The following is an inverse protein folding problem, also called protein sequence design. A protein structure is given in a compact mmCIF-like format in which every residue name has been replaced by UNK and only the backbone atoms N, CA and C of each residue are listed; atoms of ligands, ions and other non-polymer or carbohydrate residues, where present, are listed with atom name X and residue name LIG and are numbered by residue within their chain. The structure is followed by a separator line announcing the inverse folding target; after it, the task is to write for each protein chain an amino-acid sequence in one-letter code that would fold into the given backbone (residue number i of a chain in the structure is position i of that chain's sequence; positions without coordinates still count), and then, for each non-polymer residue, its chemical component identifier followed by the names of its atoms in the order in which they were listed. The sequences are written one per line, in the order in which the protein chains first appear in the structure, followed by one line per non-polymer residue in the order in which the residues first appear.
data_IF_496450593678
#
_entry.id   IF_496450593678
#
_cell.length_a   1.000
_cell.length_b   1.000
_cell.length_c   1.000
_cell.angle_alpha   90.00
_cell.angle_beta   90.00
_cell.angle_gamma   90.00
#
_symmetry.space_group_name_H-M   'P 1'
#
loop_
_entity.id
_entity.type
_entity.pdbx_description
1 polymer ?
#
# COMPACT_ATOMS: atom_id res chain seq x y z
N UNK A 1 -8.55 -30.55 -17.70
CA UNK A 1 -6.79 -30.79 -18.31
C UNK A 1 -6.39 -31.23 -16.56
N UNK A 2 -4.96 -31.80 -16.77
CA UNK A 2 -4.36 -32.52 -16.06
C UNK A 2 -4.22 -31.61 -14.72
N UNK A 3 -4.13 -31.86 -13.48
CA UNK A 3 -3.68 -31.01 -12.47
C UNK A 3 -2.31 -30.57 -12.16
N UNK A 4 -1.60 -29.68 -12.34
CA UNK A 4 -0.17 -29.05 -12.21
C UNK A 4 0.37 -29.33 -10.80
N UNK A 5 -0.66 -29.27 -9.51
CA UNK A 5 -0.18 -28.86 -8.22
C UNK A 5 -1.06 -30.68 -7.88
N UNK A 6 -0.87 -31.57 -8.21
CA UNK A 6 -1.59 -33.06 -8.38
C UNK A 6 0.10 -33.65 -7.06
N UNK A 7 -0.69 -34.28 -6.15
CA UNK A 7 0.76 -35.17 -5.53
C UNK A 7 1.49 -33.93 -4.76
N UNK A 8 1.29 -32.86 -4.44
CA UNK A 8 1.54 -31.89 -3.30
C UNK A 8 1.07 -32.29 -2.14
N UNK A 9 1.30 -32.37 -0.88
CA UNK A 9 0.76 -31.96 0.03
C UNK A 9 1.08 -30.99 1.10
N UNK A 10 -0.43 -30.76 1.68
CA UNK A 10 -1.81 -31.10 2.14
C UNK A 10 -2.55 -31.48 1.00
N UNK A 11 -3.00 -32.73 0.01
CA UNK A 11 -3.50 -32.75 -1.00
C UNK A 11 -4.69 -31.68 -1.46
N UNK A 12 -5.55 -31.58 -0.35
CA UNK A 12 -6.59 -30.80 -0.40
C UNK A 12 -6.92 -29.16 -0.25
N UNK A 13 -5.95 -29.24 0.06
CA UNK A 13 -5.30 -27.50 0.08
C UNK A 13 -4.79 -27.06 -1.20
N UNK A 14 -3.54 -28.01 -2.23
CA UNK A 14 -3.51 -27.65 -3.09
C UNK A 14 -4.26 -28.23 -4.37
N UNK A 15 -5.25 -28.92 -3.81
CA UNK A 15 -6.17 -29.04 -5.22
C UNK A 15 -7.35 -27.60 -4.82
N UNK A 16 -7.79 -27.31 -3.64
CA UNK A 16 -8.31 -25.93 -3.75
C UNK A 16 -7.79 -24.71 -4.10
N UNK A 17 -6.46 -24.72 -3.43
CA UNK A 17 -5.52 -23.37 -4.34
C UNK A 17 -5.41 -23.68 -5.97
N UNK A 18 -5.45 -24.88 -6.72
CA UNK A 18 -5.55 -24.70 -8.02
C UNK A 18 -6.90 -23.94 -8.46
N UNK A 19 -7.81 -24.76 -7.69
CA UNK A 19 -9.29 -24.13 -7.87
C UNK A 19 -9.45 -22.99 -8.04
N UNK A 20 -8.69 -22.05 -6.90
CA UNK A 20 -8.93 -20.84 -6.50
C UNK A 20 -8.29 -19.63 -8.37
N UNK A 21 -7.11 -20.65 -8.44
CA UNK A 21 -6.13 -19.95 -9.51
C UNK A 21 -6.41 -20.17 -11.37
N UNK A 22 -7.84 -20.70 -11.21
CA UNK A 22 -8.46 -21.05 -12.85
C UNK A 22 -9.64 -20.13 -12.47
N UNK A 23 -9.96 -19.48 -11.40
CA UNK A 23 -10.84 -18.38 -11.50
C UNK A 23 -9.85 -16.88 -11.65
N UNK A 24 -10.28 -16.04 -12.10
CA UNK A 24 -9.61 -14.60 -12.52
C UNK A 24 -9.96 -14.01 -11.32
N UNK A 25 -9.13 -12.96 -10.33
CA UNK A 25 -9.66 -13.03 -9.15
C UNK A 25 -8.63 -11.58 -8.93
N UNK A 26 -8.19 -10.69 -10.09
CA UNK A 26 -7.41 -9.76 -9.28
C UNK A 26 -8.45 -9.13 -8.75
N UNK A 27 -7.76 -7.94 -7.92
CA UNK A 27 -8.76 -6.55 -7.47
C UNK A 27 -9.50 -5.79 -7.85
N UNK A 28 -11.16 -5.87 -7.95
CA UNK A 28 -11.43 -4.98 -8.45
C UNK A 28 -12.29 -6.08 -9.69
N UNK A 29 -12.12 -7.52 -9.90
CA UNK A 29 -12.60 -8.92 -10.18
C UNK A 29 -13.08 -9.74 -9.56
N UNK A 30 -13.47 -9.65 -8.37
CA UNK A 30 -13.95 -10.89 -7.51
C UNK A 30 -15.07 -11.42 -7.72
N UNK A 31 -15.93 -11.02 -8.05
CA UNK A 31 -17.31 -11.73 -8.23
C UNK A 31 -17.10 -13.23 -8.30
N UNK A 32 -16.75 -13.41 -9.20
CA UNK A 32 -16.43 -15.25 -9.87
C UNK A 32 -15.84 -15.98 -8.49
N UNK A 33 -14.68 -15.44 -7.73
CA UNK A 33 -14.52 -16.33 -7.00
C UNK A 33 -15.27 -16.49 -5.32
N UNK A 34 -15.85 -15.46 -5.75
CA UNK A 34 -17.00 -14.97 -4.25
C UNK A 34 -17.77 -15.81 -4.45
N UNK A 35 -18.51 -16.56 -5.71
CA UNK A 35 -19.31 -16.85 -6.15
C UNK A 35 -19.31 -18.22 -5.65
N UNK A 36 -17.73 -18.43 -6.51
CA UNK A 36 -17.25 -20.01 -5.85
C UNK A 36 -17.59 -20.39 -4.61
N UNK A 37 -16.94 -19.45 -3.46
CA UNK A 37 -16.76 -19.98 -1.94
C UNK A 37 -18.70 -20.06 -1.72
N UNK A 38 -19.47 -19.17 -2.08
CA UNK A 38 -20.92 -19.41 -1.70
C UNK A 38 -21.32 -20.76 -2.43
N UNK A 39 -20.82 -21.09 -3.48
CA UNK A 39 -21.22 -22.23 -4.11
C UNK A 39 -20.88 -23.75 -3.18
N UNK A 40 -19.60 -23.35 -2.87
CA UNK A 40 -19.05 -24.40 -2.56
C UNK A 40 -19.63 -24.78 -0.96
N UNK A 41 -20.09 -23.75 0.04
CA UNK A 41 -20.34 -23.60 0.94
C UNK A 41 -22.04 -24.81 0.74
N UNK A 42 -22.51 -23.89 -0.17
CA UNK A 42 -24.31 -24.68 -0.66
C UNK A 42 -24.34 -25.90 -0.99
N UNK A 43 -23.08 -26.24 -2.07
CA UNK A 43 -23.06 -27.84 -2.14
C UNK A 43 -22.86 -28.52 -0.92
N UNK A 44 -22.31 -28.29 -0.15
CA UNK A 44 -22.00 -29.11 1.20
C UNK A 44 -22.82 -28.87 2.43
N UNK A 45 -24.19 -27.93 2.34
CA UNK A 45 -25.43 -27.80 3.11
C UNK A 45 -24.65 -26.95 4.27
N UNK A 46 -23.90 -26.46 4.19
CA UNK A 46 -23.03 -25.28 5.61
C UNK A 46 -23.79 -23.65 5.47
N UNK A 47 -23.91 -23.56 6.23
CA UNK A 47 -24.54 -22.18 6.46
C UNK A 47 -23.59 -21.07 5.79
N UNK A 48 -23.94 -19.95 5.42
CA UNK A 48 -23.10 -18.98 4.43
C UNK A 48 -23.60 -17.86 4.19
N UNK A 49 -22.88 -16.66 4.84
CA UNK A 49 -23.59 -15.35 3.83
C UNK A 49 -22.58 -14.91 3.27
N UNK A 50 -23.14 -14.81 2.02
CA UNK A 50 -22.59 -13.68 1.18
C UNK A 50 -22.91 -12.33 0.68
N UNK A 51 -22.65 -11.07 1.28
CA UNK A 51 -22.85 -9.68 1.12
C UNK A 51 -23.27 -8.94 -0.14
N UNK A 52 -23.77 -7.47 -0.38
CA UNK A 52 -23.63 -6.97 -1.34
C UNK A 52 -22.36 -6.31 -2.21
N UNK A 53 -21.25 -6.56 -0.89
CA UNK A 53 -19.76 -6.08 -1.74
C UNK A 53 -19.04 -7.36 -2.24
N UNK A 54 -19.53 -8.56 -1.75
CA UNK A 54 -18.74 -9.77 -1.98
C UNK A 54 -17.91 -10.77 -1.17
N UNK A 55 -17.81 -10.00 0.23
CA UNK A 55 -17.42 -10.92 1.04
C UNK A 55 -18.52 -12.36 1.49
N UNK A 56 -17.61 -13.05 1.90
CA UNK A 56 -18.14 -14.84 2.18
C UNK A 56 -18.13 -15.12 3.74
N UNK A 57 -18.85 -15.42 4.36
CA UNK A 57 -19.07 -15.88 5.50
C UNK A 57 -19.43 -17.36 5.67
N UNK A 58 -18.51 -18.48 5.86
CA UNK A 58 -19.09 -19.75 5.60
C UNK A 58 -18.64 -20.34 7.43
N UNK A 59 -19.74 -21.35 7.73
CA UNK A 59 -20.40 -21.29 9.26
C UNK A 59 -19.82 -23.03 9.04
N UNK A 60 -19.07 -23.70 10.12
CA UNK A 60 -19.40 -25.29 10.21
C UNK A 60 -19.37 -25.85 11.44
N UNK A 61 -20.55 -26.39 11.62
CA UNK A 61 -20.85 -27.03 13.16
C UNK A 61 -19.36 -27.28 13.95
N UNK A 62 -19.56 -27.68 15.32
CA UNK A 62 -18.15 -28.18 15.80
C UNK A 62 -18.39 -29.68 15.23
N UNK A 63 -17.25 -30.39 15.48
CA UNK A 63 -17.17 -31.78 15.36
C UNK A 63 -17.26 -31.85 16.63
N UNK A 64 -17.81 -33.92 16.62
CA UNK A 64 -18.18 -33.59 17.96
C UNK A 64 -17.49 -33.97 19.02
N UNK A 65 -18.05 -33.90 20.61
CA UNK A 65 -16.91 -33.45 21.66
C UNK A 65 -16.33 -32.05 22.08
N UNK A 66 -16.76 -31.38 20.53
CA UNK A 66 -16.50 -29.95 20.57
C UNK A 66 -17.56 -28.89 20.79
N UNK A 67 -18.34 -28.98 21.13
CA UNK A 67 -19.50 -27.81 20.86
C UNK A 67 -19.25 -27.56 22.22
N UNK A 68 -18.47 -27.30 23.20
CA UNK A 68 -18.27 -26.08 24.25
C UNK A 68 -17.49 -25.64 24.21
N UNK A 69 -16.43 -25.57 22.92
CA UNK A 69 -15.52 -24.82 22.94
C UNK A 69 -15.63 -23.66 22.24
N UNK A 70 -14.89 -22.66 22.55
CA UNK A 70 -15.06 -20.97 21.87
C UNK A 70 -14.82 -21.79 20.42
N UNK A 71 -15.94 -20.58 19.55
CA UNK A 71 -15.24 -20.96 18.09
C UNK A 71 -14.18 -20.09 17.29
N UNK A 72 -13.88 -20.75 16.62
CA UNK A 72 -12.50 -19.83 15.98
C UNK A 72 -12.74 -19.45 14.47
N UNK A 73 -12.42 -18.10 14.65
CA UNK A 73 -12.70 -17.71 12.81
C UNK A 73 -11.40 -17.99 12.36
N UNK A 74 -11.48 -18.23 10.59
CA UNK A 74 -10.24 -18.22 10.31
C UNK A 74 -10.43 -17.05 8.53
N UNK A 75 -9.73 -16.29 8.98
CA UNK A 75 -9.44 -14.69 7.69
C UNK A 75 -8.72 -14.91 6.88
N UNK A 76 -9.17 -14.77 5.36
CA UNK A 76 -8.23 -14.48 4.15
C UNK A 76 -8.20 -13.70 3.32
N UNK A 77 -8.33 -13.47 2.69
CA UNK A 77 -8.90 -12.08 1.57
C UNK A 77 -8.85 -13.00 -0.07
N UNK A 78 -10.12 -12.66 -0.87
CA UNK A 78 -10.22 -13.56 -2.26
C UNK A 78 -9.60 -12.75 -3.25
N UNK A 79 -9.10 -11.56 -3.35
CA UNK A 79 -8.91 -10.44 -4.81
C UNK A 79 -6.91 -10.96 -4.28
N UNK A 80 -6.00 -10.71 -5.24
CA UNK A 80 -5.20 -11.12 -5.65
C UNK A 80 -4.50 -9.39 -6.46
N UNK A 81 -2.92 -9.06 -6.11
CA UNK A 81 -2.14 -8.54 -6.57
C UNK A 81 -2.31 -8.83 -8.20
N UNK A 82 -2.59 -7.98 -9.51
CA UNK A 82 -2.56 -8.45 -10.89
C UNK A 82 -1.80 -7.68 -11.67
N UNK A 83 -0.42 -8.38 -11.82
CA UNK A 83 0.88 -8.01 -11.92
C UNK A 83 0.84 -8.98 -13.29
N UNK A 84 2.05 -8.60 -13.99
CA UNK A 84 2.48 -9.48 -15.22
C UNK A 84 3.57 -8.67 -15.22
N UNK A 85 4.41 -9.76 -16.20
CA UNK A 85 5.92 -9.08 -16.96
C UNK A 85 4.99 -8.38 -18.58
N UNK A 86 6.21 -7.30 -18.57
CA UNK A 86 5.91 -6.42 -19.68
C UNK A 86 5.61 -7.75 -21.67
N UNK A 87 6.12 -8.62 -21.41
CA UNK A 87 5.78 -9.44 -22.38
C UNK A 87 5.08 -10.50 -22.08
N UNK A 88 3.63 -10.43 -21.02
CA UNK A 88 3.47 -11.43 -21.21
C UNK A 88 1.84 -11.10 -21.73
N UNK A 89 1.02 -12.23 -22.59
CA UNK A 89 -0.22 -11.69 -22.67
C UNK A 89 -1.57 -11.76 -21.99
N UNK A 90 -1.24 -11.78 -20.99
CA UNK A 90 -2.50 -12.67 -19.54
C UNK A 90 -3.27 -11.80 -19.63
N UNK A 91 -4.71 -12.07 -19.28
CA UNK A 91 -5.65 -11.20 -19.12
C UNK A 91 -6.31 -11.15 -17.94
N UNK A 92 -5.96 -10.76 -17.04
CA UNK A 92 -6.16 -11.06 -15.37
C UNK A 92 -8.03 -10.60 -15.01
N UNK A 93 -8.72 -10.59 -16.28
CA UNK A 93 -9.83 -10.78 -16.46
C UNK A 93 -10.82 -11.53 -16.73
N UNK A 94 -9.78 -12.65 -17.46
CA UNK A 94 -10.49 -13.79 -18.42
C UNK A 94 -9.64 -15.08 -18.17
N UNK A 95 -8.22 -15.36 -18.02
CA UNK A 95 -7.24 -15.88 -18.20
C UNK A 95 -6.87 -16.93 -16.63
N UNK A 96 -6.67 -18.27 -16.73
CA UNK A 96 -6.72 -18.72 -15.46
C UNK A 96 -5.58 -18.36 -15.44
N UNK A 97 -4.33 -18.73 -14.05
CA UNK A 97 -2.94 -18.63 -13.85
C UNK A 97 -2.47 -19.90 -14.62
N UNK A 98 -1.21 -19.14 -15.06
CA UNK A 98 -0.17 -21.10 -15.69
C UNK A 98 0.80 -21.14 -14.82
N UNK A 99 -0.28 -22.62 -13.51
CA UNK A 99 0.71 -22.80 -12.95
C UNK A 99 1.93 -23.87 -13.15
N UNK A 100 2.89 -23.47 -12.29
CA UNK A 100 4.16 -24.73 -12.75
C UNK A 100 4.73 -24.87 -10.72
N UNK A 101 5.50 -26.10 -11.16
CA UNK A 101 6.22 -26.68 -10.01
C UNK A 101 7.56 -26.69 -10.14
N UNK A 102 8.24 -26.48 -10.08
CA UNK A 102 10.26 -26.12 -10.20
C UNK A 102 10.78 -26.39 -9.07
N UNK A 103 11.60 -27.18 -8.67
CA UNK A 103 12.87 -26.79 -7.53
C UNK A 103 11.91 -26.53 -6.37
N UNK A 104 11.08 -27.40 -6.18
CA UNK A 104 10.24 -27.07 -5.00
C UNK A 104 9.86 -26.24 -4.30
N UNK A 105 9.11 -25.09 -5.52
CA UNK A 105 8.25 -24.20 -5.63
C UNK A 105 7.23 -24.06 -6.39
N UNK A 106 6.37 -23.38 -5.52
CA UNK A 106 5.32 -23.09 -6.71
C UNK A 106 4.53 -21.85 -7.78
N UNK A 107 4.52 -21.72 -8.60
CA UNK A 107 4.85 -20.07 -9.54
C UNK A 107 3.59 -20.31 -10.38
N UNK A 108 3.20 -19.11 -10.89
CA UNK A 108 2.83 -18.53 -12.30
C UNK A 108 3.55 -18.05 -12.99
N UNK A 109 3.60 -18.59 -14.32
CA UNK A 109 4.07 -18.26 -15.77
C UNK A 109 4.00 -16.77 -15.86
N UNK A 110 4.67 -16.04 -16.13
CA UNK A 110 4.70 -14.31 -16.60
C UNK A 110 3.96 -13.80 -15.70
N UNK A 111 3.25 -14.09 -14.54
CA UNK A 111 2.22 -13.08 -13.52
C UNK A 111 2.47 -13.33 -12.22
N UNK A 112 1.92 -12.73 -10.81
CA UNK A 112 1.66 -12.89 -10.07
C UNK A 112 0.90 -13.88 -9.65
N UNK A 113 1.22 -14.80 -8.37
CA UNK A 113 0.89 -15.90 -8.16
C UNK A 113 -0.44 -16.43 -7.51
N UNK A 114 -1.07 -15.42 -6.71
CA UNK A 114 -2.08 -14.97 -5.81
C UNK A 114 -2.01 -16.03 -4.56
N UNK A 115 -0.72 -16.23 -3.90
CA UNK A 115 -0.58 -17.07 -3.03
C UNK A 115 -1.16 -16.33 -1.85
N UNK A 116 -0.59 -15.45 -1.68
CA UNK A 116 -1.61 -14.11 -1.11
C UNK A 116 -2.31 -13.47 -1.86
N UNK A 117 -4.00 -13.74 -1.00
CA UNK A 117 -3.87 -14.60 0.21
C UNK A 117 -5.01 -15.79 -0.40
N UNK A 118 -4.49 -16.21 -1.71
CA UNK A 118 -5.42 -17.59 -1.48
C UNK A 118 -5.24 -18.89 -1.67
N UNK A 119 -3.99 -19.13 -0.59
CA UNK A 119 -3.55 -19.97 0.59
C UNK A 119 -4.73 -20.27 1.76
N UNK A 120 -4.71 -19.09 2.24
CA UNK A 120 -5.66 -18.95 3.17
C UNK A 120 -6.85 -19.87 2.89
N UNK A 121 -7.57 -19.00 1.69
CA UNK A 121 -8.96 -19.48 1.31
C UNK A 121 -8.99 -20.94 1.09
N UNK A 122 -7.64 -21.63 0.25
CA UNK A 122 -7.14 -23.25 -0.20
C UNK A 122 -7.56 -23.87 1.78
N UNK A 123 -6.50 -23.05 2.70
CA UNK A 123 -6.79 -24.05 3.67
C UNK A 123 -7.93 -24.16 4.27
N UNK A 124 -8.84 -22.86 4.23
CA UNK A 124 -10.19 -23.10 4.85
C UNK A 124 -11.14 -23.69 4.18
N UNK A 125 -11.06 -23.70 2.89
CA UNK A 125 -11.79 -24.47 1.99
C UNK A 125 -11.33 -26.32 2.02
N UNK A 126 -10.20 -26.36 2.62
CA UNK A 126 -9.71 -27.72 2.79
C UNK A 126 -10.58 -28.39 4.45
N UNK A 127 -10.24 -27.38 5.26
CA UNK A 127 -11.25 -27.70 6.49
C UNK A 127 -12.59 -27.78 6.76
N UNK A 128 -13.26 -27.01 5.99
CA UNK A 128 -14.76 -26.98 5.84
C UNK A 128 -14.98 -28.18 5.01
N UNK A 129 -14.08 -28.83 3.93
CA UNK A 129 -14.82 -29.72 3.30
C UNK A 129 -14.88 -31.14 4.41
N UNK A 130 -13.30 -31.32 5.38
CA UNK A 130 -13.22 -32.17 6.10
C UNK A 130 -13.99 -32.65 7.55
N UNK A 131 -14.63 -33.64 7.20
CA UNK A 131 -15.42 -33.94 8.40
C UNK A 131 -14.95 -35.11 9.17
N UNK A 132 -13.59 -35.96 9.13
CA UNK A 132 -13.02 -36.18 9.87
C UNK A 132 -12.00 -35.46 10.73
N UNK A 133 -12.10 -34.30 10.96
CA UNK A 133 -10.75 -33.21 11.75
C UNK A 133 -11.79 -32.95 13.02
N UNK A 134 -10.60 -33.13 14.20
CA UNK A 134 -11.70 -32.57 15.82
C UNK A 134 -11.28 -31.08 15.37
N UNK A 135 -12.70 -30.10 15.21
CA UNK A 135 -12.22 -28.57 15.46
C UNK A 135 -13.57 -28.02 15.99
N UNK A 136 -13.67 -26.87 16.63
CA UNK A 136 -14.30 -26.53 17.31
C UNK A 136 -15.55 -25.84 16.44
N UNK A 137 -16.37 -24.97 16.25
CA UNK A 137 -17.10 -24.47 15.61
C UNK A 137 -16.44 -23.46 14.78
N UNK A 138 -16.35 -23.47 13.00
CA UNK A 138 -15.41 -22.86 12.16
C UNK A 138 -16.16 -21.65 11.77
N UNK A 139 -15.96 -20.39 11.83
CA UNK A 139 -16.04 -19.78 10.82
C UNK A 139 -15.32 -19.01 10.10
N UNK A 140 -15.28 -19.85 8.56
CA UNK A 140 -14.23 -18.82 7.90
C UNK A 140 -14.68 -17.90 7.37
N UNK A 141 -13.98 -16.21 7.09
CA UNK A 141 -14.26 -15.47 6.73
C UNK A 141 -13.59 -14.50 5.50
N UNK A 142 -14.28 -14.90 4.58
CA UNK A 142 -13.32 -14.55 3.06
C UNK A 142 -13.99 -13.01 2.80
N UNK A 143 -12.84 -12.03 2.92
CA UNK A 143 -13.29 -10.53 2.53
C UNK A 143 -12.43 -10.65 1.20
N UNK A 144 -13.13 -9.08 0.50
CA UNK A 144 -12.58 -8.48 -1.58
C UNK A 144 -12.03 -7.14 -0.92
N UNK A 145 -10.94 -7.27 -1.86
CA UNK A 145 -10.21 -5.61 -2.18
C UNK A 145 -9.43 -5.56 -1.05
N UNK A 146 -9.05 -6.47 -0.68
CA UNK A 146 -7.79 -6.15 0.59
C UNK A 146 -6.38 -5.00 0.17
N UNK A 147 -6.43 -6.02 -1.30
CA UNK A 147 -5.26 -5.00 -1.82
C UNK A 147 -5.31 -4.00 -2.49
N UNK A 148 -6.12 -3.21 -2.55
CA UNK A 148 -6.56 -1.91 -3.13
C UNK A 148 -6.70 -0.97 -1.97
N UNK A 149 -7.47 -1.39 -0.83
CA UNK A 149 -7.92 -1.09 0.56
C UNK A 149 -8.44 -0.91 1.43
N UNK A 150 -8.74 -2.76 1.78
CA UNK A 150 -9.62 -3.15 2.38
C UNK A 150 -10.56 -2.92 2.57
N UNK A 151 -11.44 -2.60 1.44
CA UNK A 151 -13.32 -2.37 1.39
C UNK A 151 -13.98 -3.28 1.89
N UNK A 152 -13.61 -4.41 1.38
CA UNK A 152 -14.80 -5.39 1.91
C UNK A 152 -14.46 -5.95 3.85
N UNK A 153 -13.37 -5.52 4.04
CA UNK A 153 -13.34 -5.90 5.43
C UNK A 153 -13.71 -4.79 6.58
N UNK A 154 -13.49 -3.09 5.89
CA UNK A 154 -14.69 -2.40 6.58
C UNK A 154 -16.20 -2.39 6.14
N UNK A 155 -16.84 -3.39 5.23
CA UNK A 155 -18.31 -3.36 4.92
C UNK A 155 -18.94 -4.31 5.84
N UNK A 156 -18.07 -5.56 6.15
CA UNK A 156 -18.23 -6.97 6.87
C UNK A 156 -18.66 -6.25 8.21
N UNK A 157 -20.40 -7.30 8.43
CA UNK A 157 -20.99 -7.34 9.37
C UNK A 157 -20.47 -8.13 10.35
N UNK A 158 -19.32 -7.79 11.17
CA UNK A 158 -18.87 -8.56 12.36
C UNK A 158 -19.73 -8.92 13.55
N UNK A 159 -21.18 -8.47 13.67
CA UNK A 159 -22.31 -8.43 14.41
C UNK A 159 -22.89 -10.12 14.45
N UNK A 160 -22.58 -10.49 12.85
CA UNK A 160 -22.72 -12.72 13.13
C UNK A 160 -21.81 -13.62 13.18
N UNK A 161 -20.49 -12.95 13.68
CA UNK A 161 -19.55 -13.48 14.21
C UNK A 161 -19.26 -14.26 15.83
N UNK A 162 -19.28 -15.26 16.31
CA UNK A 162 -19.50 -15.79 17.54
C UNK A 162 -17.76 -15.57 18.57
N UNK A 163 -17.16 -16.62 17.13
CA UNK A 163 -15.45 -16.79 17.28
C UNK A 163 -15.04 -15.70 18.42
N UNK A 164 -13.97 -16.52 18.94
CA UNK A 164 -13.28 -15.49 20.06
C UNK A 164 -11.58 -15.50 19.56
N UNK A 165 -11.47 -16.35 18.91
CA UNK A 165 -9.91 -16.85 18.17
C UNK A 165 -10.21 -16.43 16.90
N UNK A 166 -9.36 -15.39 16.66
CA UNK A 166 -9.29 -15.19 14.98
C UNK A 166 -8.05 -15.61 14.71
N UNK A 167 -7.76 -16.11 13.54
CA UNK A 167 -6.47 -16.99 12.78
C UNK A 167 -6.58 -16.08 11.13
N UNK A 168 -5.95 -15.14 11.20
CA UNK A 168 -6.12 -14.45 9.57
C UNK A 168 -4.27 -15.01 9.22
N UNK A 169 -4.71 -15.57 8.22
CA UNK A 169 -3.60 -16.10 7.49
C UNK A 169 -3.15 -15.27 6.24
N UNK A 170 -2.62 -14.22 6.43
CA UNK A 170 -2.48 -13.32 5.53
C UNK A 170 -0.65 -12.80 6.14
N UNK A 171 0.05 -13.97 6.34
CA UNK A 171 1.54 -13.48 6.91
C UNK A 171 2.23 -14.18 6.17
N UNK A 172 3.59 -13.05 5.96
CA UNK A 172 4.54 -14.01 4.73
C UNK A 172 6.04 -14.22 5.21
N UNK A 173 5.83 -13.81 6.85
CA UNK A 173 6.98 -14.76 7.57
C UNK A 173 6.46 -15.98 8.04
N UNK A 174 7.53 -17.15 7.90
CA UNK A 174 7.47 -18.97 7.95
C UNK A 174 7.77 -19.01 9.64
N UNK A 175 6.69 -19.02 10.74
CA UNK A 175 7.00 -19.61 11.89
C UNK A 175 6.75 -17.87 12.94
N UNK A 176 6.55 -16.70 12.34
CA UNK A 176 6.15 -15.56 13.37
C UNK A 176 4.81 -16.13 12.96
N UNK A 177 4.23 -15.28 14.44
CA UNK A 177 2.89 -15.37 14.67
C UNK A 177 2.66 -13.82 15.11
N UNK A 178 1.67 -12.80 14.41
CA UNK A 178 1.82 -11.37 14.48
C UNK A 178 0.40 -11.62 15.65
N UNK A 179 0.28 -10.87 17.12
CA UNK A 179 -0.35 -10.84 17.83
C UNK A 179 -1.39 -9.48 18.13
N UNK A 180 -0.85 -8.40 17.24
CA UNK A 180 -1.52 -7.13 16.93
C UNK A 180 -1.11 -6.63 15.99
N UNK A 181 -1.28 -5.47 15.64
CA UNK A 181 -0.86 -4.53 14.13
C UNK A 181 -1.89 -2.88 15.20
N UNK A 182 -0.61 -1.98 14.81
CA UNK A 182 -1.15 -0.82 14.51
C UNK A 182 -2.51 -0.34 13.79
N UNK A 183 -3.08 0.30 14.55
CA UNK A 183 -4.44 1.63 13.52
C UNK A 183 -4.06 2.37 12.89
N UNK A 184 -4.51 2.27 11.66
CA UNK A 184 -3.81 3.08 10.63
C UNK A 184 -5.23 4.25 10.14
N UNK A 185 -4.86 5.20 9.49
CA UNK A 185 -5.39 6.26 9.25
C UNK A 185 -5.22 7.19 8.00
N UNK A 186 -5.45 7.22 7.36
CA UNK A 186 -5.70 8.01 5.60
C UNK A 186 -6.43 9.48 6.15
N UNK A 187 -5.27 10.26 5.58
CA UNK A 187 -5.43 11.84 5.74
C UNK A 187 -5.58 12.53 4.47
N UNK A 188 -6.22 13.27 3.65
CA UNK A 188 -6.11 13.77 2.39
C UNK A 188 -5.96 15.45 2.71
N UNK A 189 -4.89 16.26 2.87
CA UNK A 189 -4.64 17.39 2.79
C UNK A 189 -4.81 18.06 1.71
N UNK A 190 -5.96 19.07 1.31
CA UNK A 190 -6.14 20.21 0.14
C UNK A 190 -6.03 21.50 0.60
N UNK A 191 -4.75 22.03 -0.01
CA UNK A 191 -4.57 23.56 0.10
C UNK A 191 -5.04 24.14 -1.02
N UNK A 192 -6.05 25.29 -0.86
CA UNK A 192 -6.32 26.24 -2.26
C UNK A 192 -5.74 26.96 -2.81
N UNK A 193 -4.96 27.11 -4.47
CA UNK A 193 -4.21 27.85 -4.67
C UNK A 193 -4.50 28.23 -6.15
N UNK A 194 -3.85 29.50 -5.98
CA UNK A 194 -3.58 30.49 -7.19
C UNK A 194 -2.46 30.76 -8.23
N UNK A 195 -3.35 30.46 -9.05
CA UNK A 195 -1.81 30.87 -10.53
C UNK A 195 -1.97 32.03 -11.39
N UNK A 196 -1.18 32.34 -11.62
CA UNK A 196 -0.77 33.57 -12.45
C UNK A 196 0.00 32.90 -14.06
N UNK A 197 0.06 33.48 -14.96
CA UNK A 197 1.10 33.42 -15.98
C UNK A 197 2.59 34.33 -15.65
N UNK A 198 3.82 33.53 -15.56
CA UNK A 198 4.62 33.87 -15.20
C UNK A 198 6.09 33.35 -16.38
N UNK A 199 6.62 34.45 -16.90
CA UNK A 199 7.70 33.92 -17.75
C UNK A 199 9.04 33.93 -17.01
N UNK A 200 9.81 33.22 -17.34
CA UNK A 200 11.20 32.29 -17.44
C UNK A 200 12.26 31.32 -17.65
N UNK A 201 13.39 31.01 -17.44
CA UNK A 201 13.73 29.93 -17.50
C UNK A 201 12.97 28.67 -17.07
N UNK A 202 12.50 27.80 -17.53
CA UNK A 202 11.77 26.77 -16.58
C UNK A 202 13.19 25.61 -16.77
N UNK A 203 12.84 24.73 -15.40
CA UNK A 203 14.06 23.76 -15.03
C UNK A 203 12.92 22.94 -14.43
N UNK A 204 13.57 21.56 -14.81
CA UNK A 204 13.13 20.33 -14.38
C UNK A 204 13.67 20.09 -13.05
N UNK A 205 13.16 20.08 -12.46
CA UNK A 205 14.04 19.24 -10.89
C UNK A 205 13.28 17.88 -10.45
N UNK A 206 14.45 16.53 -10.45
CA UNK A 206 14.23 15.54 -10.18
C UNK A 206 14.38 14.94 -8.63
N UNK A 207 13.96 14.31 -7.69
CA UNK A 207 14.62 13.72 -6.60
C UNK A 207 14.27 11.91 -6.83
N UNK A 208 15.78 11.79 -7.08
CA UNK A 208 15.87 10.26 -7.48
C UNK A 208 16.49 9.49 -6.72
N UNK A 209 17.00 7.82 -6.87
CA UNK A 209 17.92 7.47 -6.00
C UNK A 209 18.02 6.65 -4.93
N UNK A 210 16.43 6.61 -4.64
CA UNK A 210 16.00 6.57 -3.24
C UNK A 210 15.44 4.74 -3.07
N UNK A 211 15.57 4.12 -2.51
CA UNK A 211 15.20 2.78 -2.30
C UNK A 211 13.67 2.92 -1.92
N UNK A 212 13.04 3.39 -1.43
CA UNK A 212 11.46 3.58 -0.65
C UNK A 212 11.51 2.53 0.23
N UNK A 213 10.10 1.95 0.13
CA UNK A 213 9.72 0.72 0.81
C UNK A 213 8.03 0.65 1.46
N UNK A 214 7.95 -0.37 2.17
CA UNK A 214 6.64 -0.33 3.18
C UNK A 214 5.98 0.98 3.95
N UNK A 215 5.62 1.95 4.15
CA UNK A 215 5.44 2.97 5.56
C UNK A 215 4.82 2.47 6.93
N UNK A 216 4.74 1.44 6.56
CA UNK A 216 4.59 0.44 8.09
C UNK A 216 5.43 -0.32 8.30
N UNK A 217 5.86 -1.38 7.80
CA UNK A 217 6.90 -2.43 7.79
C UNK A 217 8.63 -1.34 7.85
N UNK A 218 8.69 -0.67 6.79
CA UNK A 218 10.02 0.37 6.55
C UNK A 218 10.88 1.37 7.29
N UNK A 219 9.05 2.33 7.87
CA UNK A 219 9.77 3.43 8.24
C UNK A 219 10.24 3.64 9.16
N UNK A 220 10.93 2.90 10.20
CA UNK A 220 11.93 2.71 11.25
C UNK A 220 13.00 2.70 10.34
N UNK A 221 13.37 2.24 9.29
CA UNK A 221 14.75 2.54 8.05
C UNK A 221 15.31 3.96 8.21
N UNK A 222 14.38 5.04 8.20
CA UNK A 222 14.44 6.59 8.49
C UNK A 222 14.87 6.74 6.75
N UNK A 223 14.71 5.81 5.60
CA UNK A 223 15.24 5.88 4.37
C UNK A 223 14.31 7.36 3.72
N UNK A 224 14.72 8.49 2.77
CA UNK A 224 14.56 9.45 2.42
C UNK A 224 12.99 9.51 1.72
N UNK A 225 12.29 10.40 2.45
CA UNK A 225 11.31 10.69 1.24
C UNK A 225 11.46 11.48 0.27
N UNK A 226 10.85 11.08 -1.33
CA UNK A 226 11.46 12.67 -2.67
C UNK A 226 10.82 13.76 -2.08
N UNK A 227 9.52 13.40 -1.52
CA UNK A 227 8.53 14.44 -1.78
C UNK A 227 8.91 15.64 -0.57
N UNK A 228 9.13 15.00 0.81
CA UNK A 228 9.47 16.10 1.65
C UNK A 228 11.21 16.74 1.30
N UNK A 229 11.77 15.54 0.74
CA UNK A 229 13.02 16.31 0.38
C UNK A 229 12.83 17.45 -1.20
N UNK A 230 11.83 17.39 -1.53
CA UNK A 230 11.83 18.22 -2.45
C UNK A 230 11.17 19.35 -2.21
N UNK A 231 10.52 19.34 -1.07
CA UNK A 231 9.98 20.57 -0.30
C UNK A 231 11.03 21.28 0.07
N UNK A 232 12.55 20.64 0.84
CA UNK A 232 13.22 21.43 1.14
C UNK A 232 13.74 21.98 0.43
N UNK A 233 14.51 21.01 -0.68
CA UNK A 233 15.00 21.61 -1.97
C UNK A 233 14.43 23.08 -3.08
N UNK A 234 12.65 23.10 -2.80
CA UNK A 234 12.72 24.21 -3.27
C UNK A 234 12.23 25.23 -2.26
N UNK A 235 12.47 25.13 -0.82
CA UNK A 235 12.45 26.06 0.19
C UNK A 235 13.84 26.65 0.25
N UNK A 236 14.89 25.75 -0.06
CA UNK A 236 16.02 26.50 0.23
C UNK A 236 16.54 27.28 -1.39
N UNK A 237 15.98 27.26 -2.71
CA UNK A 237 16.06 27.47 -3.50
C UNK A 237 15.20 29.28 -3.47
N UNK A 238 13.62 29.20 -2.92
CA UNK A 238 13.04 29.85 -3.02
C UNK A 238 13.77 31.18 -1.64
N UNK A 239 14.59 31.04 -0.51
CA UNK A 239 14.99 31.63 -0.08
C UNK A 239 16.40 32.73 -0.13
N UNK A 240 17.26 31.95 -1.48
CA UNK A 240 18.14 32.80 -2.07
C UNK A 240 18.18 33.36 -3.28
N UNK A 241 16.69 33.22 -4.06
CA UNK A 241 16.40 33.55 -5.37
C UNK A 241 14.82 33.31 -5.97
N UNK A 242 14.19 34.68 -6.37
CA UNK A 242 12.66 34.50 -6.79
C UNK A 242 12.51 33.26 -8.09
N UNK A 243 12.05 32.20 -7.06
CA UNK A 243 11.18 31.02 -8.32
C UNK A 243 9.95 31.34 -8.17
N UNK A 244 9.27 30.53 -9.38
CA UNK A 244 7.72 30.05 -9.25
C UNK A 244 7.85 28.61 -9.57
N UNK A 245 6.76 27.88 -8.77
CA UNK A 245 6.36 26.45 -9.35
C UNK A 245 4.77 26.28 -10.26
N UNK A 246 5.62 25.84 -11.50
CA UNK A 246 4.53 25.33 -12.16
C UNK A 246 3.73 23.86 -12.22
N UNK A 247 4.58 22.84 -11.72
CA UNK A 247 4.48 21.79 -11.54
C UNK A 247 5.15 21.16 -10.48
N UNK A 248 4.65 20.26 -9.53
CA UNK A 248 5.25 19.59 -8.48
C UNK A 248 4.08 18.27 -8.68
N UNK A 249 5.06 16.88 -8.58
CA UNK A 249 4.04 15.80 -8.17
C UNK A 249 4.97 14.82 -7.85
N UNK A 250 4.72 13.68 -6.76
CA UNK A 250 5.17 12.87 -6.57
C UNK A 250 4.79 11.85 -5.17
N UNK A 251 5.42 10.43 -5.50
CA UNK A 251 5.05 9.04 -4.66
C UNK A 251 3.44 9.05 -5.78
N UNK A 252 3.30 7.28 -5.43
CA UNK A 252 2.49 6.77 -6.46
C UNK A 252 1.32 6.26 -5.55
N UNK A 253 1.73 5.61 -4.28
CA UNK A 253 0.81 4.77 -3.38
C UNK A 253 1.08 5.77 -1.61
N UNK A 254 -0.06 6.13 -1.05
CA UNK A 254 -0.14 6.33 0.15
C UNK A 254 0.95 5.65 1.40
N UNK A 255 0.53 4.02 1.27
CA UNK A 255 0.85 3.32 1.98
C UNK A 255 2.73 3.07 1.76
N UNK A 256 3.40 3.59 0.68
CA UNK A 256 4.91 3.70 -0.11
C UNK A 256 5.39 4.73 0.27
N UNK A 257 7.00 4.42 1.07
CA UNK A 257 7.72 6.04 0.91
C UNK A 257 7.68 6.11 -0.17
N UNK A 258 8.01 7.41 -0.90
CA UNK A 258 7.89 7.96 -2.47
C UNK A 258 9.37 7.71 -2.33
N UNK A 259 10.28 7.43 -3.96
CA UNK A 259 11.24 7.21 -4.15
C UNK A 259 11.72 8.11 -5.08
N UNK A 260 10.73 8.99 -5.52
CA UNK A 260 10.25 9.63 -7.00
C UNK A 260 9.92 10.94 -6.60
N UNK A 261 10.05 12.25 -6.92
CA UNK A 261 9.44 13.66 -6.99
C UNK A 261 9.85 14.35 -7.86
N UNK A 262 9.21 14.89 -8.48
CA UNK A 262 9.37 15.69 -10.05
C UNK A 262 8.58 17.36 -9.65
N UNK A 263 9.46 18.70 -9.79
CA UNK A 263 8.86 19.82 -10.13
C UNK A 263 9.06 20.65 -10.97
N UNK A 264 8.33 21.37 -11.63
CA UNK A 264 9.08 22.45 -12.78
C UNK A 264 8.79 23.79 -12.33
N UNK A 265 10.20 24.79 -11.98
CA UNK A 265 10.04 25.64 -11.56
C UNK A 265 10.38 26.79 -12.52
N UNK A 266 9.85 28.10 -12.95
CA UNK A 266 10.81 29.23 -13.25
C UNK A 266 11.42 29.91 -12.45
N UNK A 267 12.83 30.58 -13.23
CA UNK A 267 13.37 30.87 -12.11
C UNK A 267 13.64 32.20 -13.12
N UNK A 268 14.49 33.69 -13.27
CA UNK A 268 15.39 34.40 -14.18
C UNK A 268 16.64 33.98 -14.75
N UNK A 269 16.88 34.18 -16.07
CA UNK A 269 18.22 34.30 -16.53
C UNK A 269 19.21 34.31 -15.84
N UNK A 270 19.02 35.73 -15.36
CA UNK A 270 20.07 36.14 -14.59
C UNK A 270 20.44 35.12 -13.19
N UNK A 271 19.51 34.71 -12.66
CA UNK A 271 19.44 33.48 -11.68
C UNK A 271 19.57 31.67 -11.89
N UNK A 272 20.08 31.74 -13.31
CA UNK A 272 19.99 30.39 -13.76
C UNK A 272 21.86 29.31 -12.90
N UNK A 273 22.80 30.37 -13.02
CA UNK A 273 24.08 29.97 -12.80
C UNK A 273 23.72 29.51 -10.83
N UNK A 274 23.39 30.55 -10.11
CA UNK A 274 22.84 30.20 -9.30
C UNK A 274 21.96 28.89 -8.47
N UNK A 275 21.09 29.15 -9.60
CA UNK A 275 20.10 27.90 -8.99
C UNK A 275 20.63 26.69 -8.87
N UNK A 276 21.71 26.31 -10.31
CA UNK A 276 22.49 25.54 -10.19
C UNK A 276 23.36 25.07 -9.28
N UNK A 277 24.24 26.16 -8.74
CA UNK A 277 25.15 25.95 -7.46
C UNK A 277 24.50 25.59 -6.43
N UNK A 278 23.00 25.88 -6.27
CA UNK A 278 21.94 25.60 -4.59
C UNK A 278 21.52 23.92 -4.94
N UNK A 279 21.28 23.93 -5.83
CA UNK A 279 20.67 22.37 -6.09
C UNK A 279 22.02 21.28 -6.09
N UNK A 280 23.56 21.94 -6.84
CA UNK A 280 24.27 21.01 -6.77
C UNK A 280 24.69 20.71 -4.66
N UNK A 281 24.88 21.93 -4.14
CA UNK A 281 24.67 22.00 -2.57
C UNK A 281 23.66 21.63 -1.79
N UNK A 282 22.30 21.48 -2.06
CA UNK A 282 21.48 20.66 -1.68
C UNK A 282 21.84 18.92 -1.76
N UNK A 283 22.54 19.07 -2.92
CA UNK A 283 22.59 16.96 -3.22
C UNK A 283 23.67 16.73 -2.52
N UNK A 284 25.20 17.43 -2.26
CA UNK A 284 25.83 17.13 -1.60
C UNK A 284 25.57 16.77 -0.26
N UNK A 285 24.62 17.66 0.26
CA UNK A 285 24.02 17.52 2.02
C UNK A 285 22.72 16.25 2.46
N UNK A 286 22.45 16.30 1.11
CA UNK A 286 21.41 14.92 0.93
C UNK A 286 22.01 13.59 0.69
N UNK A 287 23.56 13.57 0.04
CA UNK A 287 24.30 12.30 -0.20
C UNK A 287 24.70 11.96 1.31
N UNK A 288 25.38 13.25 1.99
CA UNK A 288 25.62 13.36 2.79
C UNK A 288 24.67 12.40 3.68
N UNK A 289 23.86 12.91 4.38
CA UNK A 289 22.80 13.02 5.24
C UNK A 289 22.28 11.39 5.40
N UNK A 290 22.10 10.63 4.01
CA UNK A 290 22.03 9.34 3.50
C UNK A 290 22.21 8.05 3.03
N UNK A 291 23.32 8.77 3.30
CA UNK A 291 24.71 7.56 2.68
C UNK A 291 24.31 6.34 2.76
N UNK A 292 23.83 5.71 3.73
CA UNK A 292 23.81 4.41 4.59
C UNK A 292 22.67 4.00 3.77
N UNK A 293 21.13 4.76 3.98
CA UNK A 293 19.75 4.45 3.99
C UNK A 293 19.83 4.34 2.36
N UNK A 294 19.99 5.21 1.46
CA UNK A 294 19.86 5.82 0.24
C UNK A 294 20.98 6.25 -0.44
N UNK A 295 21.84 5.73 -0.45
CA UNK A 295 23.36 5.86 -1.26
C UNK A 295 23.53 6.58 -2.59
N UNK A 296 22.17 6.13 -3.57
CA UNK A 296 21.92 6.46 -4.89
C UNK A 296 21.07 7.73 -4.93
N UNK A 297 21.31 8.46 -3.83
CA UNK A 297 20.56 9.88 -3.50
C UNK A 297 21.48 10.75 -4.77
N UNK A 298 20.09 11.33 -5.61
CA UNK A 298 20.29 12.57 -6.61
C UNK A 298 19.37 13.56 -7.06
N UNK A 299 19.55 14.60 -7.20
CA UNK A 299 18.85 15.36 -7.27
C UNK A 299 19.52 15.69 -9.04
N UNK A 300 18.55 15.67 -10.01
CA UNK A 300 18.75 15.89 -11.36
C UNK A 300 18.19 17.56 -11.69
N UNK A 301 19.00 18.45 -12.44
CA UNK A 301 18.10 19.78 -12.52
C UNK A 301 18.89 20.09 -13.89
N UNK A 302 17.52 20.13 -14.96
CA UNK A 302 17.46 20.10 -16.53
C UNK A 302 16.98 21.44 -17.11
N UNK A 303 17.54 22.88 -17.34
CA UNK A 303 17.13 24.06 -17.82
C UNK A 303 16.02 23.02 -19.36
N UNK A 304 14.99 23.27 -19.49
CA UNK A 304 14.26 23.41 -20.49
C UNK A 304 14.14 24.55 -21.66
N UNK A 305 14.07 25.58 -20.97
CA UNK A 305 14.53 26.94 -21.86
C UNK A 305 13.65 28.24 -21.31
N UNK A 306 13.71 29.36 -21.83
CA UNK A 306 12.55 30.18 -21.52
C UNK A 306 11.53 30.32 -22.15
N UNK A 307 10.33 29.92 -21.34
CA UNK A 307 8.63 30.05 -21.82
C UNK A 307 8.05 30.91 -20.79
N UNK A 308 6.96 31.15 -21.32
CA UNK A 308 5.65 31.32 -20.58
C UNK A 308 4.50 30.36 -19.76
N UNK A 309 4.45 30.23 -18.37
CA UNK A 309 3.15 29.27 -18.31
C UNK A 309 2.45 29.45 -17.03
N UNK A 310 1.18 28.72 -16.81
CA UNK A 310 1.10 29.24 -15.61
C UNK A 310 1.38 28.56 -14.25
N UNK A 311 1.75 29.45 -13.37
CA UNK A 311 2.65 29.18 -12.03
C UNK A 311 1.95 29.43 -10.74
N UNK A 312 2.63 29.16 -9.64
CA UNK A 312 1.55 29.88 -8.54
C UNK A 312 2.14 31.15 -8.02
N UNK A 313 1.07 31.73 -7.80
CA UNK A 313 1.36 33.06 -7.21
C UNK A 313 2.15 33.00 -6.00
N UNK A 314 2.89 33.53 -5.75
CA UNK A 314 3.59 33.96 -4.76
C UNK A 314 3.09 33.72 -3.13
N UNK A 315 2.18 33.93 -2.67
CA UNK A 315 1.26 33.82 -1.99
C UNK A 315 0.95 31.62 -1.58
N UNK A 316 0.70 31.25 -2.91
CA UNK A 316 0.64 29.78 -3.17
C UNK A 316 1.52 29.86 -2.93
N UNK A 317 2.99 29.86 -3.75
CA UNK A 317 4.30 29.34 -3.62
C UNK A 317 4.22 29.20 -2.18
N UNK A 318 4.29 30.21 -1.10
CA UNK A 318 4.92 30.37 0.29
C UNK A 318 3.81 29.08 1.19
N UNK A 319 2.49 29.37 1.00
CA UNK A 319 1.34 28.08 1.48
C UNK A 319 1.99 26.51 1.17
N UNK A 320 2.72 26.43 0.17
CA UNK A 320 2.81 25.32 -0.20
C UNK A 320 4.38 24.36 0.54
N UNK A 321 4.87 25.37 0.35
CA UNK A 321 6.60 25.67 0.63
C UNK A 321 6.37 25.46 2.22
N UNK A 322 5.75 26.38 2.93
CA UNK A 322 5.37 25.88 4.24
C UNK A 322 5.12 24.95 4.67
N UNK A 323 3.63 24.24 3.46
CA UNK A 323 3.46 23.16 4.58
C UNK A 323 4.64 21.91 3.99
N UNK A 324 5.05 21.52 3.25
CA UNK A 324 5.70 21.07 2.80
C UNK A 324 7.39 20.51 3.99
N UNK A 325 7.69 21.73 4.45
CA UNK A 325 8.23 22.14 5.37
C UNK A 325 8.14 21.64 7.03
N UNK A 326 6.98 21.93 7.10
CA UNK A 326 6.27 21.58 8.19
C UNK A 326 5.56 20.54 8.14
N UNK A 327 4.94 19.96 8.10
CA UNK A 327 3.97 19.03 7.88
C UNK A 327 4.66 17.75 8.51
N UNK A 328 4.45 16.97 9.55
CA UNK A 328 5.76 15.47 9.93
C UNK A 328 5.60 14.54 9.04
N UNK A 329 6.42 14.42 8.96
CA UNK A 329 6.66 12.34 8.38
C UNK A 329 7.36 11.83 9.35
N UNK A 330 7.53 10.53 8.59
CA UNK A 330 8.40 9.78 9.64
C UNK A 330 8.23 9.16 10.63
N UNK A 331 8.68 8.68 11.50
CA UNK A 331 8.47 8.00 12.89
C UNK A 331 8.46 9.59 14.10
N UNK A 332 7.23 9.08 14.60
CA UNK A 332 7.21 10.30 15.23
C UNK A 332 7.23 10.14 17.10
N UNK A 333 6.85 8.32 17.09
CA UNK A 333 7.14 8.16 18.36
C UNK A 333 7.94 6.68 18.53
N UNK A 334 8.70 5.88 19.56
CA UNK A 334 8.64 4.79 19.17
C UNK A 334 8.08 4.58 20.67
N UNK A 335 7.91 2.73 21.09
CA UNK A 335 7.11 2.46 21.49
C UNK A 335 8.05 1.88 23.19
N UNK A 336 7.59 2.76 24.78
CA UNK A 336 8.25 2.82 25.43
C UNK A 336 8.46 1.04 26.28
N UNK A 337 7.52 0.13 25.77
CA UNK A 337 7.48 -1.27 26.11
C UNK A 337 7.93 -2.13 25.35
N UNK A 338 8.44 -1.91 23.84
CA UNK A 338 8.87 -2.48 23.38
C UNK A 338 9.82 -1.82 22.40
N UNK A 339 11.02 -2.49 23.02
CA UNK A 339 12.36 -2.08 21.95
C UNK A 339 12.26 -2.36 20.78
N UNK A 340 12.46 -1.22 19.74
CA UNK A 340 12.56 -1.19 18.93
C UNK A 340 11.16 -1.25 17.75
N UNK A 341 10.31 -0.86 18.41
CA UNK A 341 8.95 -1.23 18.07
C UNK A 341 8.46 0.43 17.48
N UNK A 342 8.11 0.93 16.82
CA UNK A 342 7.24 2.29 15.97
C UNK A 342 5.99 1.93 16.80
N UNK A 343 5.91 2.96 17.50
CA UNK A 343 4.62 3.03 18.47
C UNK A 343 3.77 4.59 17.43
N UNK A 344 4.14 5.17 16.67
CA UNK A 344 3.34 6.11 16.26
C UNK A 344 4.27 6.24 14.54
N UNK A 345 3.98 6.42 13.83
CA UNK A 345 4.51 7.52 12.57
C UNK A 345 3.44 8.26 11.90
N UNK A 346 4.20 8.50 10.85
CA UNK A 346 3.21 8.88 9.54
C UNK A 346 3.92 8.95 7.95
N UNK A 347 3.49 9.00 6.86
CA UNK A 347 4.32 9.19 5.77
C UNK A 347 3.37 9.97 4.49
N UNK A 348 3.83 10.85 4.12
CA UNK A 348 3.31 11.65 3.09
C UNK A 348 3.57 10.62 1.72
N UNK A 349 2.82 10.09 1.66
CA UNK A 349 2.67 9.29 0.46
C UNK A 349 2.67 9.16 -1.32
N UNK A 350 1.48 10.53 -1.32
CA UNK A 350 1.50 11.08 -2.80
C UNK A 350 1.66 12.64 -2.58
N UNK A 351 1.56 12.85 -3.25
CA UNK A 351 1.33 14.72 -3.57
C UNK A 351 1.40 15.02 -4.65
N UNK A 352 0.80 15.70 -5.27
CA UNK A 352 -0.33 16.88 -6.02
C UNK A 352 -0.20 18.10 -6.29
N UNK A 353 0.13 18.73 -7.38
CA UNK A 353 0.12 20.16 -7.77
C UNK A 353 -1.04 20.25 -8.85
N UNK A 354 -2.41 20.55 -8.23
CA UNK A 354 -3.66 20.79 -9.41
C UNK A 354 -3.53 21.81 -10.15
N UNK A 355 -4.52 22.15 -10.78
CA UNK A 355 -4.99 23.51 -11.30
C UNK A 355 -4.87 24.62 -9.89
N UNK A 356 -6.49 23.83 -9.15
CA UNK A 356 -7.40 25.09 -8.25
C UNK A 356 -6.11 24.29 -6.62
N UNK A 357 -5.73 23.17 -6.77
CA UNK A 357 -5.22 23.14 -5.32
C UNK A 357 -4.39 22.64 -5.11
N UNK A 358 -3.35 22.21 -4.42
CA UNK A 358 -1.76 21.18 -3.75
C UNK A 358 -2.64 19.93 -3.31
N UNK A 359 -2.99 18.85 -3.53
CA UNK A 359 -3.51 17.59 -2.44
C UNK A 359 -2.40 16.66 -2.05
N UNK A 360 -1.99 16.46 -0.90
CA UNK A 360 -1.20 15.69 -0.37
C UNK A 360 -1.78 14.52 0.31
N UNK A 361 -1.53 13.28 0.62
CA UNK A 361 -1.98 11.83 0.76
C UNK A 361 -1.12 11.43 2.26
N UNK A 362 -1.73 10.94 3.18
CA UNK A 362 -1.16 10.80 4.59
C UNK A 362 -1.40 9.18 4.68
N UNK A 363 -0.36 8.31 5.41
CA UNK A 363 -0.86 7.28 5.95
C UNK A 363 0.07 7.47 7.56
N UNK A 364 -1.02 7.42 8.26
CA UNK A 364 -1.16 7.84 9.58
C UNK A 364 -0.95 6.18 10.08
N UNK A 365 0.28 5.97 11.40
CA UNK A 365 -0.41 4.88 11.97
C UNK A 365 -0.03 4.84 13.48
N UNK A 366 -0.20 4.08 14.26
CA UNK A 366 -0.27 4.38 15.70
C UNK A 366 -1.08 3.08 16.43
N UNK A 367 -0.15 2.47 17.29
CA UNK A 367 -0.75 1.53 18.68
C UNK A 367 -1.60 2.27 19.71
N UNK A 368 -1.48 3.66 19.49
CA UNK A 368 -1.86 4.75 20.45
C UNK A 368 -2.98 5.32 19.87
N UNK A 369 -4.36 5.09 19.85
CA UNK A 369 -5.51 6.01 19.30
C UNK A 369 -5.49 7.05 19.09
N UNK A 370 -5.00 8.09 20.72
CA UNK A 370 -5.04 10.06 20.79
C UNK A 370 -3.91 9.81 19.60
N UNK A 371 -3.29 9.36 19.88
CA UNK A 371 -1.63 10.14 19.12
C UNK A 371 -1.86 9.71 17.32
N UNK A 372 -2.10 9.04 17.17
CA UNK A 372 -3.10 8.95 15.76
C UNK A 372 -3.81 10.02 15.45
N UNK A 373 -4.60 10.38 16.36
CA UNK A 373 -5.81 11.69 15.69
C UNK A 373 -4.77 13.20 16.23
N UNK A 374 -3.89 13.00 17.30
CA UNK A 374 -3.18 14.30 17.78
C UNK A 374 -2.32 14.70 15.89
N UNK A 375 -1.76 13.54 15.60
CA UNK A 375 -1.21 13.71 14.35
C UNK A 375 -1.97 14.14 12.98
N UNK A 376 -3.46 13.49 12.67
CA UNK A 376 -4.73 14.24 11.81
C UNK A 376 -4.73 15.90 12.24
N UNK A 377 -4.56 15.78 13.58
CA UNK A 377 -5.22 17.40 14.00
C UNK A 377 -3.85 18.93 13.23
N UNK A 378 -2.84 18.08 13.35
CA UNK A 378 -1.77 18.27 13.34
C UNK A 378 -1.20 18.79 11.68
N UNK A 379 -2.45 18.02 10.74
CA UNK A 379 -2.16 18.63 9.56
C UNK A 379 -3.31 19.18 8.69
N UNK A 380 -4.24 19.65 10.24
CA UNK A 380 -5.40 21.15 9.89
C UNK A 380 -4.65 22.18 10.18
#
# INVERSE_FOLDING_TARGET
MERRLAGLAPERVWYYFEELCRIPHGSGNTKQISDYCANFAKERGLRYIQDEVGNVIIFKPAAPGYEGAPAAIIQGHLDMVAEKTPSSSHDFLKDPLDLFVEDGWVGARDTTLGGDDGIAIAYALALLEDDSLSHPALECVFTVEEETGMDGAYALDMSVLQGKYLLNLDSEEEGTVLASCAGGLRKICTLPVERREAEGTAYHLEITGLKGGHSGAEIHTERGNAVILMGRLLYEINRELPMVICALKGGLKDNAIPRLCEAQILVKKEDEERLEQLVRAVEKDLQEEFKVQDPDVAVLCRAEGETMAMALTPASTTKVLFFLNTCPNGVQAMSHQIEGLVETSLNLGIMELGQEAFVAHFSIRSSVRSRKYVLCHKLE
#
